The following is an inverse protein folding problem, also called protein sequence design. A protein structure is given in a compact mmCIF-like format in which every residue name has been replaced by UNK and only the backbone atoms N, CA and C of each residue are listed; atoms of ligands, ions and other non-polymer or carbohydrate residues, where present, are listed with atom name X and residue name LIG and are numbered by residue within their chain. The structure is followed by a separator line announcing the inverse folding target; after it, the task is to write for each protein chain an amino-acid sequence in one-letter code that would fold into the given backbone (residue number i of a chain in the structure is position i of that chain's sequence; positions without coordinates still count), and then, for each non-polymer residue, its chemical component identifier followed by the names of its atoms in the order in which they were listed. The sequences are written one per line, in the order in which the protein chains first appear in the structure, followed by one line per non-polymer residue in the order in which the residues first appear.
data_IF_202034666466
#
_entry.id   IF_202034666466
#
_cell.length_a   1.000
_cell.length_b   1.000
_cell.length_c   1.000
_cell.angle_alpha   90.00
_cell.angle_beta   90.00
_cell.angle_gamma   90.00
#
_symmetry.space_group_name_H-M   'P 1'
#
loop_
_entity.id
_entity.type
_entity.pdbx_description
1 polymer ?
#
# COMPACT_ATOMS: atom_id res chain seq x y z
N UNK A 1 -22.13 13.17 12.62
CA UNK A 1 -21.78 11.49 11.93
C UNK A 1 -22.16 11.83 10.31
N UNK A 2 -20.61 11.89 9.79
CA UNK A 2 -20.44 11.64 8.61
C UNK A 2 -20.90 10.58 8.11
N UNK A 3 -22.02 10.17 7.38
CA UNK A 3 -22.02 8.65 6.84
C UNK A 3 -20.72 8.39 6.53
N UNK A 4 -19.80 7.38 7.17
CA UNK A 4 -18.54 7.02 6.42
C UNK A 4 -18.74 5.93 5.43
N UNK A 5 -19.24 6.29 4.06
CA UNK A 5 -19.76 5.74 2.88
C UNK A 5 -18.48 4.33 1.87
N UNK A 6 -18.20 3.43 3.21
CA UNK A 6 -17.34 2.30 2.36
C UNK A 6 -18.09 1.57 1.37
N UNK A 7 -17.38 1.81 0.33
CA UNK A 7 -17.64 0.75 -0.22
C UNK A 7 -16.55 -0.17 -0.55
N UNK A 8 -16.85 -1.51 -1.02
CA UNK A 8 -16.19 -2.92 -1.54
C UNK A 8 -15.12 -2.17 -2.28
N UNK A 9 -13.52 -2.41 -1.75
CA UNK A 9 -12.34 -2.28 -2.05
C UNK A 9 -11.82 -2.67 -3.89
N UNK A 10 -13.15 -3.56 -4.26
CA UNK A 10 -12.91 -3.94 -5.68
C UNK A 10 -13.67 -2.86 -6.58
N UNK A 11 -15.14 -2.38 -5.77
CA UNK A 11 -15.39 -0.93 -6.27
C UNK A 11 -14.96 0.33 -6.49
N UNK A 12 -14.47 0.43 -5.19
CA UNK A 12 -13.45 1.54 -4.89
C UNK A 12 -12.77 1.89 -5.96
N UNK A 13 -11.46 0.34 -6.27
CA UNK A 13 -10.24 0.67 -7.07
C UNK A 13 -10.97 -0.34 -8.14
N UNK A 14 -11.66 -0.45 -9.05
CA UNK A 14 -12.19 -0.49 -10.07
C UNK A 14 -10.69 -1.12 -11.15
N UNK A 15 -10.32 -2.03 -11.74
CA UNK A 15 -9.37 -2.14 -12.88
C UNK A 15 -8.19 -2.35 -12.36
N UNK A 16 -8.06 -2.48 -10.85
CA UNK A 16 -6.58 -2.66 -10.19
C UNK A 16 -6.96 -4.42 -10.19
N UNK A 17 -5.71 -4.74 -9.86
CA UNK A 17 -5.76 -6.25 -9.56
C UNK A 17 -4.14 -6.40 -8.72
N UNK A 18 -4.44 -7.48 -7.35
CA UNK A 18 -2.99 -7.57 -6.22
C UNK A 18 -2.99 -9.01 -6.10
N UNK A 19 -1.71 -9.43 -5.99
CA UNK A 19 -1.28 -10.33 -5.59
C UNK A 19 -2.68 -11.57 -4.45
N UNK A 20 -2.74 -12.64 -4.48
CA UNK A 20 -3.66 -13.13 -3.19
C UNK A 20 -3.17 -13.28 -2.23
N UNK A 21 -3.97 -13.15 -0.81
CA UNK A 21 -3.51 -13.87 0.35
C UNK A 21 -2.89 -14.76 0.29
N UNK A 22 -1.85 -15.69 1.14
CA UNK A 22 -1.65 -16.99 0.96
C UNK A 22 -2.70 -17.94 1.85
N UNK A 23 -2.79 -19.09 1.21
CA UNK A 23 -3.78 -20.31 1.44
C UNK A 23 -4.22 -20.18 3.15
N UNK A 24 -5.31 -20.05 3.13
CA UNK A 24 -6.17 -20.04 4.63
C UNK A 24 -5.80 -19.20 5.81
N UNK A 25 -5.75 -17.54 5.14
CA UNK A 25 -5.73 -16.42 5.74
C UNK A 25 -6.79 -15.74 5.54
N UNK A 26 -7.35 -14.78 6.49
CA UNK A 26 -8.70 -13.98 6.88
C UNK A 26 -8.10 -12.86 6.46
N UNK A 27 -7.95 -11.62 5.51
CA UNK A 27 -7.92 -10.05 5.69
C UNK A 27 -8.86 -9.65 6.66
N UNK A 28 -8.32 -8.96 7.37
CA UNK A 28 -8.71 -7.87 8.63
C UNK A 28 -8.77 -6.60 8.34
N UNK A 29 -8.45 -5.97 7.49
CA UNK A 29 -8.14 -4.42 6.77
C UNK A 29 -6.93 -4.25 6.21
N UNK A 30 -6.86 -3.17 5.51
CA UNK A 30 -6.14 -2.62 4.21
C UNK A 30 -5.33 -1.42 4.39
N UNK A 31 -4.43 -0.70 3.88
CA UNK A 31 -3.68 0.66 4.31
C UNK A 31 -3.41 0.18 2.86
N UNK A 32 -4.04 1.10 2.00
CA UNK A 32 -4.12 0.97 0.13
C UNK A 32 -3.23 2.28 -0.16
N UNK A 33 -2.45 2.66 -0.93
CA UNK A 33 -1.58 3.52 -1.35
C UNK A 33 -2.11 3.42 -3.02
N UNK A 34 -3.07 4.69 -3.58
CA UNK A 34 -3.36 4.15 -5.20
C UNK A 34 -2.75 5.15 -6.12
N UNK A 35 -1.82 4.85 -6.94
CA UNK A 35 -1.00 6.19 -7.98
C UNK A 35 -2.38 6.51 -9.04
N UNK A 36 -2.46 7.62 -8.94
CA UNK A 36 -4.04 8.29 -9.66
C UNK A 36 -3.31 9.43 -10.15
N UNK A 37 -4.49 10.03 -11.21
CA UNK A 37 -4.22 10.91 -12.26
C UNK A 37 -5.38 11.85 -11.09
N UNK A 38 -4.78 13.14 -10.85
CA UNK A 38 -5.70 14.24 -10.13
C UNK A 38 -7.06 14.63 -11.29
N UNK A 39 -7.56 15.98 -10.75
CA UNK A 39 -8.71 16.58 -11.98
C UNK A 39 -7.62 17.36 -12.18
N UNK A 40 -6.34 17.77 -12.17
CA UNK A 40 -5.43 18.49 -13.11
C UNK A 40 -4.88 17.43 -14.24
N UNK A 41 -5.28 16.09 -14.46
CA UNK A 41 -4.24 15.05 -14.91
C UNK A 41 -2.68 14.90 -14.68
N UNK A 42 -2.71 15.39 -13.54
CA UNK A 42 -1.15 14.94 -12.97
C UNK A 42 -1.12 14.14 -12.09
N UNK A 43 -0.46 13.01 -12.13
CA UNK A 43 0.16 11.90 -11.53
C UNK A 43 0.40 12.08 -9.94
N UNK A 44 -0.47 11.53 -9.14
CA UNK A 44 -0.56 11.60 -7.48
C UNK A 44 -0.90 10.86 -6.75
N UNK A 45 -0.92 10.71 -5.66
CA UNK A 45 -1.11 9.18 -4.83
C UNK A 45 -2.25 9.46 -3.70
N UNK A 46 -3.51 8.88 -3.82
CA UNK A 46 -4.19 9.01 -2.76
C UNK A 46 -4.34 7.66 -1.96
N UNK A 47 -4.47 7.75 -0.30
CA UNK A 47 -4.43 7.32 0.61
C UNK A 47 -5.50 6.92 0.94
N UNK A 48 -5.91 5.74 1.00
CA UNK A 48 -7.47 4.86 1.52
C UNK A 48 -6.82 4.01 2.56
N UNK A 49 -8.22 3.74 3.63
CA UNK A 49 -7.69 2.16 4.37
C UNK A 49 -9.26 1.78 4.70
N UNK A 50 -9.04 0.52 4.76
CA UNK A 50 -10.40 0.06 5.59
C UNK A 50 -10.77 0.30 6.71
N UNK A 51 -12.15 0.22 7.28
CA UNK A 51 -12.33 -0.09 9.06
C UNK A 51 -11.78 -0.68 9.75
N UNK A 52 -11.24 -0.64 10.89
CA UNK A 52 -11.00 -1.76 11.80
C UNK A 52 -9.23 -1.33 12.42
N UNK A 53 -8.77 -0.64 11.57
CA UNK A 53 -7.36 -0.14 11.54
C UNK A 53 -7.05 1.03 12.64
N UNK A 54 -6.67 0.78 13.99
CA UNK A 54 -6.74 2.31 14.72
C UNK A 54 -4.80 2.61 14.25
N UNK A 55 -5.03 4.01 14.42
CA UNK A 55 -3.91 5.05 14.24
C UNK A 55 -2.12 4.28 14.70
N UNK A 56 -2.27 3.45 15.63
CA UNK A 56 -1.17 3.06 16.57
C UNK A 56 -0.78 1.84 15.41
N UNK A 57 -1.64 0.91 14.91
CA UNK A 57 -1.47 0.12 13.71
C UNK A 57 -0.91 0.59 12.63
N UNK A 58 -1.85 1.22 12.13
CA UNK A 58 -1.61 1.84 11.27
C UNK A 58 -0.35 2.77 10.78
N UNK A 59 0.67 3.15 11.91
CA UNK A 59 1.81 4.04 12.12
C UNK A 59 2.71 2.68 12.19
N UNK A 60 2.20 1.57 13.00
CA UNK A 60 3.29 0.74 12.91
C UNK A 60 3.52 -0.31 11.77
N UNK A 61 2.66 -0.56 10.55
CA UNK A 61 2.66 -0.78 9.74
C UNK A 61 3.36 -0.10 8.13
N UNK A 62 3.02 1.12 8.18
CA UNK A 62 3.76 1.93 7.46
C UNK A 62 5.06 1.79 7.82
N UNK A 63 5.46 2.40 9.13
CA UNK A 63 7.50 2.50 9.99
C UNK A 63 7.72 0.82 8.91
N UNK A 64 7.05 -0.16 9.43
CA UNK A 64 7.72 -1.77 8.65
C UNK A 64 7.94 -1.78 7.39
N UNK A 65 7.00 -1.68 7.11
CA UNK A 65 7.01 -1.84 5.46
C UNK A 65 8.11 -0.66 4.61
N UNK A 66 7.90 0.62 5.08
CA UNK A 66 9.24 1.52 4.81
C UNK A 66 10.35 1.46 4.53
N UNK A 67 10.45 0.77 5.71
CA UNK A 67 12.20 0.28 6.77
C UNK A 67 12.66 -1.09 6.03
N UNK A 68 11.29 -1.90 4.94
CA UNK A 68 11.97 -3.17 4.56
C UNK A 68 12.24 -2.67 3.56
N UNK A 69 11.20 -1.63 2.25
CA UNK A 69 11.42 -1.58 0.75
C UNK A 69 12.59 -0.51 0.99
N UNK A 70 13.28 0.00 2.37
CA UNK A 70 14.42 0.46 2.44
C UNK A 70 15.78 -0.15 1.79
N UNK A 71 15.68 -0.85 2.85
CA UNK A 71 16.53 -2.62 2.85
C UNK A 71 16.88 -3.13 1.61
N UNK A 72 15.42 -3.06 1.29
CA UNK A 72 15.49 -4.39 -0.49
C UNK A 72 16.12 -3.16 -1.70
N UNK A 73 15.70 -1.43 -1.01
CA UNK A 73 16.38 -1.20 -2.34
C UNK A 73 18.06 -0.59 -2.09
N UNK A 74 18.73 -0.41 -0.94
CA UNK A 74 19.96 -0.65 -0.43
C UNK A 74 20.65 -1.68 -0.72
N UNK A 75 20.41 -3.06 -0.46
CA UNK A 75 20.52 -4.44 -1.23
C UNK A 75 20.78 -4.59 -2.45
N UNK A 76 19.72 -4.27 -3.46
CA UNK A 76 19.57 -3.75 -5.10
C UNK A 76 21.08 -3.42 -5.28
N UNK A 77 20.85 -1.75 -5.04
CA UNK A 77 22.20 -1.09 -4.85
C UNK A 77 23.53 -1.42 -4.91
N UNK A 78 23.52 -2.28 -3.98
CA UNK A 78 25.14 -3.02 -3.90
C UNK A 78 25.23 -4.15 -4.15
N UNK A 79 24.26 -4.87 -4.99
CA UNK A 79 24.04 -6.28 -6.44
C UNK A 79 24.98 -5.44 -7.09
N UNK A 80 24.20 -4.16 -7.83
CA UNK A 80 24.51 -3.82 -8.84
C UNK A 80 26.17 -3.24 -8.88
N UNK A 81 26.58 -2.80 -7.96
CA UNK A 81 27.85 -1.89 -7.54
C UNK A 81 29.29 -3.46 -7.74
N UNK A 82 28.26 -4.48 -6.81
CA UNK A 82 29.72 -6.04 -7.09
C UNK A 82 29.46 -6.81 -8.76
N UNK A 83 28.82 -6.47 -9.55
CA UNK A 83 28.90 -6.53 -10.97
C UNK A 83 29.53 -6.06 -12.02
N UNK A 84 29.83 -4.80 -11.42
CA UNK A 84 30.52 -3.35 -12.44
C UNK A 84 32.36 -3.25 -11.67
N UNK A 85 32.58 -4.44 -11.25
CA UNK A 85 33.85 -4.42 -10.49
C UNK A 85 35.30 -5.93 -10.84
#
# INVERSE_FOLDING_TARGET
MEDDDYVPVGDALSGLTVSPLPDGWTALGAIILVKCFDDEGRSSWAFRRTDGLNDEELLGALMVRTDLLRRELLDAYTDDDEEEG
#
